data_IF_242467723602
#
_entry.id   IF_242467723602
#
_cell.length_a   1.000
_cell.length_b   1.000
_cell.length_c   1.000
_cell.angle_alpha   90.00
_cell.angle_beta   90.00
_cell.angle_gamma   90.00
#
_symmetry.space_group_name_H-M   'P 1'
#
loop_
_entity.id
_entity.type
_entity.pdbx_description
1 polymer ?
#
# COMPACT_ATOMS: atom_id res chain seq x y z
N UNK A 1 17.68 -0.46 -16.93
CA UNK A 1 16.23 -0.31 -17.30
C UNK A 1 16.22 0.49 -16.21
N UNK A 2 14.95 2.55 -16.78
CA UNK A 2 15.33 3.43 -15.54
C UNK A 2 14.11 2.81 -14.44
N UNK A 3 14.29 2.61 -13.50
CA UNK A 3 13.28 2.05 -12.41
C UNK A 3 12.55 3.20 -11.49
N UNK A 4 11.18 3.34 -12.09
CA UNK A 4 10.07 4.19 -11.11
C UNK A 4 10.46 3.87 -10.06
N UNK A 5 10.21 5.00 -9.35
CA UNK A 5 10.29 4.50 -7.82
C UNK A 5 9.16 5.54 -7.11
N UNK A 6 9.14 5.38 -5.73
CA UNK A 6 8.16 5.66 -5.08
C UNK A 6 8.28 7.41 -5.43
N UNK A 7 9.09 8.19 -5.17
CA UNK A 7 9.52 9.72 -5.31
C UNK A 7 9.11 9.96 -6.35
N UNK A 8 9.19 9.12 -7.95
CA UNK A 8 9.11 9.62 -9.15
C UNK A 8 7.51 10.38 -9.14
N UNK A 9 6.45 9.03 -8.48
CA UNK A 9 5.01 9.18 -8.50
C UNK A 9 4.94 10.20 -7.52
N UNK A 10 5.34 10.95 -6.48
CA UNK A 10 4.78 11.79 -5.44
C UNK A 10 5.22 13.27 -7.07
N UNK A 11 6.23 13.14 -7.13
CA UNK A 11 6.45 14.40 -7.94
C UNK A 11 5.78 14.15 -9.33
N UNK A 12 5.14 13.89 -9.91
CA UNK A 12 4.49 13.27 -11.31
C UNK A 12 2.96 13.70 -10.86
N UNK A 13 2.30 12.89 -9.73
CA UNK A 13 0.89 13.23 -9.56
C UNK A 13 1.06 14.10 -8.05
N UNK A 14 2.04 15.02 -7.74
CA UNK A 14 2.04 15.90 -6.91
C UNK A 14 1.26 15.20 -5.22
N UNK A 15 1.70 14.24 -5.28
CA UNK A 15 0.81 13.38 -4.05
C UNK A 15 1.77 14.08 -2.68
N UNK A 16 0.64 14.22 -1.45
CA UNK A 16 1.00 14.45 -0.04
C UNK A 16 1.98 13.04 0.32
N UNK A 17 3.25 13.35 0.91
CA UNK A 17 3.94 12.41 1.93
C UNK A 17 3.15 12.43 2.80
N UNK A 18 2.25 11.59 3.67
CA UNK A 18 1.87 11.26 5.07
C UNK A 18 3.00 10.56 6.31
N UNK A 19 3.64 10.06 5.39
CA UNK A 19 4.62 9.07 6.39
C UNK A 19 5.32 8.41 5.17
N UNK A 20 6.81 7.63 5.90
CA UNK A 20 7.27 7.27 5.19
C UNK A 20 8.43 7.23 4.59
N UNK A 21 8.88 8.66 4.91
CA UNK A 21 10.25 9.00 4.20
C UNK A 21 11.32 8.36 3.42
N UNK A 22 11.48 7.46 4.39
CA UNK A 22 13.03 6.90 4.13
C UNK A 22 12.31 5.73 3.03
N UNK A 23 10.76 5.13 2.43
CA UNK A 23 10.61 4.52 1.38
C UNK A 23 10.43 4.61 0.38
N UNK A 24 10.97 6.34 -0.04
CA UNK A 24 10.35 7.14 -0.95
C UNK A 24 11.25 6.16 -2.17
N UNK A 25 12.37 5.65 -1.50
CA UNK A 25 13.39 5.52 -2.90
C UNK A 25 13.13 4.10 -3.27
N UNK A 26 12.23 3.17 -2.44
CA UNK A 26 11.75 1.83 -3.35
C UNK A 26 11.34 1.93 -4.70
N UNK A 27 11.83 1.13 -5.12
CA UNK A 27 11.71 0.86 -7.08
C UNK A 27 10.16 -0.13 -6.93
N UNK A 28 10.11 0.61 -7.98
CA UNK A 28 8.49 -0.23 -8.61
C UNK A 28 9.04 -1.14 -9.31
N UNK A 29 8.51 -1.99 -9.31
CA UNK A 29 9.01 -2.94 -10.83
C UNK A 29 7.53 -3.30 -11.69
N UNK A 30 6.43 -3.30 -11.03
CA UNK A 30 5.34 -3.52 -11.35
C UNK A 30 4.86 -2.40 -11.77
N UNK A 31 3.74 -2.33 -13.09
CA UNK A 31 2.69 -1.19 -13.16
C UNK A 31 1.65 -1.45 -12.57
N UNK A 32 1.34 -3.31 -12.14
CA UNK A 32 0.27 -3.20 -11.23
C UNK A 32 -0.32 -2.96 -10.07
N UNK A 33 -1.48 -2.20 -9.90
CA UNK A 33 -1.80 -1.57 -8.57
C UNK A 33 -2.40 -3.03 -7.95
N UNK A 34 -1.99 -2.74 -6.92
CA UNK A 34 -3.23 -4.13 -5.58
C UNK A 34 -4.36 -3.01 -4.44
N UNK A 35 -5.31 -3.99 -4.88
CA UNK A 35 -6.90 -3.41 -4.08
C UNK A 35 -6.33 -4.50 -2.88
N UNK A 36 -5.90 -4.14 -1.78
CA UNK A 36 -5.95 -5.35 -0.73
C UNK A 36 -7.85 -5.47 -0.12
N UNK A 37 -8.51 -6.26 -0.95
CA UNK A 37 -9.92 -6.17 0.16
C UNK A 37 -9.68 -7.14 0.71
N UNK A 38 -9.50 -8.58 0.45
CA UNK A 38 -9.65 -9.78 0.38
C UNK A 38 -8.45 -10.00 1.68
N UNK A 39 -7.30 -8.84 1.60
CA UNK A 39 -6.56 -8.99 2.53
C UNK A 39 -6.81 -7.76 3.75
N UNK A 40 -7.79 -6.93 3.32
CA UNK A 40 -8.73 -6.25 4.40
C UNK A 40 -9.16 -7.38 5.49
N UNK A 41 -9.92 -8.48 4.57
CA UNK A 41 -10.83 -9.06 5.23
C UNK A 41 -10.08 -10.10 6.21
N UNK A 42 -8.65 -10.29 6.11
CA UNK A 42 -7.83 -11.12 6.76
C UNK A 42 -7.03 -12.10 5.89
N UNK A 43 -7.19 -12.05 4.42
CA UNK A 43 -6.39 -13.36 3.77
C UNK A 43 -5.23 -12.86 2.75
N UNK A 44 -4.31 -13.04 3.58
CA UNK A 44 -2.52 -12.36 2.97
C UNK A 44 -2.16 -13.55 2.45
N UNK A 45 -2.62 -14.54 2.08
CA UNK A 45 -1.66 -16.15 1.64
C UNK A 45 -1.38 -15.74 -0.05
N UNK A 46 -1.97 -14.54 -0.99
CA UNK A 46 -1.28 -14.13 -2.18
C UNK A 46 -1.57 -12.98 -2.20
N UNK A 47 -1.20 -12.11 -1.05
CA UNK A 47 -1.16 -10.87 -1.01
C UNK A 47 0.09 -10.41 -1.99
N UNK A 48 0.16 -9.51 -2.64
CA UNK A 48 1.14 -8.96 -4.03
C UNK A 48 1.47 -7.93 -3.15
N UNK A 49 2.67 -7.87 -2.42
CA UNK A 49 3.00 -7.08 -1.63
C UNK A 49 4.22 -6.31 -2.34
N UNK A 50 5.20 -6.60 -3.83
CA UNK A 50 5.76 -5.98 -4.48
C UNK A 50 5.02 -4.62 -5.48
N UNK A 51 3.69 -4.92 -4.98
CA UNK A 51 2.61 -4.08 -6.02
C UNK A 51 2.37 -2.41 -4.92
N UNK A 52 1.92 -1.17 -5.91
CA UNK A 52 1.55 -0.19 -5.58
C UNK A 52 0.14 -0.70 -4.86
N UNK A 53 -0.02 -0.32 -3.36
CA UNK A 53 -1.31 -0.84 -2.74
C UNK A 53 -2.32 0.70 -2.44
N UNK A 54 -3.29 0.36 -3.30
CA UNK A 54 -4.28 1.36 -3.50
C UNK A 54 -5.44 0.97 -2.37
N UNK A 55 -5.66 2.52 -1.32
CA UNK A 55 -7.23 2.25 -0.52
C UNK A 55 -8.23 3.04 -0.77
N UNK A 56 -8.89 2.11 -1.55
CA UNK A 56 -10.24 3.06 -2.20
C UNK A 56 -11.58 3.21 -1.26
N UNK A 57 -12.67 4.17 -1.69
CA UNK A 57 -13.47 4.02 -0.72
C UNK A 57 -14.09 2.54 -0.42
N UNK A 58 -13.98 1.30 -0.91
CA UNK A 58 -14.66 0.02 -0.35
C UNK A 58 -13.82 -0.36 0.37
N UNK A 59 -12.29 -0.65 0.41
CA UNK A 59 -11.45 -0.54 1.31
C UNK A 59 -11.47 0.06 2.64
N UNK A 60 -11.75 1.62 2.85
CA UNK A 60 -11.72 2.19 3.71
C UNK A 60 -13.47 2.05 4.67
N UNK A 61 -14.25 1.92 3.55
CA UNK A 61 -15.46 1.53 4.51
C UNK A 61 -15.80 0.01 5.17
N UNK A 62 -15.00 -0.90 4.59
CA UNK A 62 -14.68 -2.27 5.41
C UNK A 62 -13.60 -1.88 6.45
N UNK A 63 -12.53 -1.08 6.30
CA UNK A 63 -11.80 -0.72 7.32
C UNK A 63 -12.40 -0.35 8.34
N UNK A 64 -13.59 0.12 8.56
CA UNK A 64 -14.29 1.34 9.33
C UNK A 64 -15.42 0.37 10.30
N UNK A 65 -15.51 -0.88 9.83
CA UNK A 65 -16.47 -1.62 10.32
C UNK A 65 -15.03 -3.02 11.44
N UNK A 66 -14.14 -2.49 11.27
CA UNK A 66 -13.26 -3.73 12.03
C UNK A 66 -12.80 -2.81 13.31
N UNK A 67 -12.50 -3.85 14.27
CA UNK A 67 -12.35 -3.56 15.68
C UNK A 67 -10.78 -2.66 15.68
N UNK A 68 -10.11 -1.87 16.97
CA UNK A 68 -9.45 -0.86 16.68
C UNK A 68 -8.05 -1.80 16.85
N UNK A 69 -8.37 -3.22 17.31
CA UNK A 69 -6.98 -4.50 17.54
C UNK A 69 -6.94 -4.47 15.57
N UNK A 70 -8.39 -5.29 15.07
CA UNK A 70 -7.92 -5.85 13.54
C UNK A 70 -7.24 -4.44 12.77
N UNK A 71 -8.06 -3.32 13.53
CA UNK A 71 -7.24 -2.33 12.33
C UNK A 71 -5.78 -2.42 12.22
N UNK A 72 -5.23 -2.74 13.36
CA UNK A 72 -3.70 -2.19 13.77
C UNK A 72 -3.20 -3.80 13.03
N UNK A 73 -3.72 -4.78 13.17
CA UNK A 73 -3.24 -5.85 12.81
C UNK A 73 -3.12 -6.02 10.82
N UNK A 74 -4.14 -5.65 10.55
CA UNK A 74 -4.57 -5.53 9.01
C UNK A 74 -3.29 -4.37 8.46
N UNK A 75 -3.61 -3.13 9.28
CA UNK A 75 -2.50 -1.81 8.72
C UNK A 75 -0.85 -2.63 8.83
N UNK A 76 -0.67 -3.33 9.45
CA UNK A 76 0.66 -3.77 9.77
C UNK A 76 1.18 -4.69 8.60
N UNK A 77 0.14 -5.74 8.76
CA UNK A 77 0.23 -6.87 7.82
C UNK A 77 0.53 -6.15 6.10
N UNK A 78 -0.42 -5.38 5.72
CA UNK A 78 0.17 -4.26 4.27
C UNK A 78 1.29 -3.84 4.51
N UNK A 79 1.95 -3.21 5.37
CA UNK A 79 3.20 -1.98 5.66
C UNK A 79 4.31 -3.51 5.56
N UNK A 80 4.61 -4.21 4.48
CA UNK A 80 5.77 -4.33 4.56
C UNK A 80 6.89 -4.09 4.08
N UNK A 81 8.02 -4.77 4.40
CA UNK A 81 9.63 -4.14 3.30
C UNK A 81 9.44 -4.27 1.87
N UNK A 82 8.57 -5.04 1.25
CA UNK A 82 8.42 -5.14 -0.10
C UNK A 82 7.24 -4.57 -0.61
N UNK A 83 6.34 -3.71 0.17
CA UNK A 83 5.64 -2.60 -0.14
C UNK A 83 6.01 -1.37 -0.94
N UNK A 84 6.28 -0.75 -2.17
CA UNK A 84 6.47 0.57 -2.89
C UNK A 84 6.21 1.57 -1.75
N UNK A 85 4.66 1.98 -1.66
CA UNK A 85 3.89 2.45 -1.16
C UNK A 85 2.79 2.30 -1.24
N UNK A 86 1.67 2.84 -0.26
CA UNK A 86 0.28 2.64 -0.41
C UNK A 86 -0.43 4.00 -0.47
N UNK A 87 -0.93 4.19 -1.33
CA UNK A 87 -1.97 5.70 -1.76
C UNK A 87 -3.45 5.27 -1.09
#
# INVERSE_FOLDING_TARGET
MPKVRTKDLIEQFQLELVSGEEGIHRPIDTSDLSRPGIEMAGFFTYYPADRVQLLGKTELTFFDTLTSEQKQERMKALCTEETPCII
#
